data_IF_370115033812
#
_entry.id   IF_370115033812
#
_cell.length_a   1.000
_cell.length_b   1.000
_cell.length_c   1.000
_cell.angle_alpha   90.00
_cell.angle_beta   90.00
_cell.angle_gamma   90.00
#
_symmetry.space_group_name_H-M   'P 1'
#
loop_
_entity.id
_entity.type
_entity.pdbx_description
1 polymer ?
#
# COMPACT_ATOMS: atom_id res chain seq x y z
N UNK A 1 -11.29 -3.93 -2.01
CA UNK A 1 -10.79 -3.18 -0.45
C UNK A 1 -11.97 -3.84 0.57
N UNK A 2 -11.71 -3.42 1.60
CA UNK A 2 -12.29 -4.95 2.52
C UNK A 2 -13.96 -3.74 3.07
N UNK A 3 -14.68 -4.29 3.57
CA UNK A 3 -16.19 -3.55 3.57
C UNK A 3 -16.03 -2.31 4.93
N UNK A 4 -14.96 -2.49 5.82
CA UNK A 4 -14.42 -1.55 7.14
C UNK A 4 -13.57 -0.38 6.03
N UNK A 5 -12.78 -0.50 5.36
CA UNK A 5 -11.77 0.28 4.66
C UNK A 5 -13.43 1.44 3.89
N UNK A 6 -13.87 0.54 3.01
CA UNK A 6 -14.59 1.16 1.88
C UNK A 6 -15.58 2.15 2.67
N UNK A 7 -16.35 1.64 4.05
CA UNK A 7 -16.90 2.75 4.45
C UNK A 7 -16.28 3.75 5.50
N UNK A 8 -15.27 3.96 5.52
CA UNK A 8 -13.90 4.49 5.92
C UNK A 8 -14.13 5.51 5.61
N UNK A 9 -13.46 5.59 3.86
CA UNK A 9 -13.19 6.06 3.03
C UNK A 9 -14.53 7.03 2.36
N UNK A 10 -15.65 6.39 2.48
CA UNK A 10 -16.78 7.07 2.29
C UNK A 10 -16.96 7.82 2.91
N UNK A 11 -16.82 7.69 4.72
CA UNK A 11 -17.01 8.53 5.75
C UNK A 11 -16.23 9.60 6.30
N UNK A 12 -15.09 9.39 5.08
CA UNK A 12 -14.01 10.20 5.31
C UNK A 12 -13.08 10.07 6.85
N UNK A 13 -13.16 8.75 6.93
CA UNK A 13 -12.52 8.44 8.30
C UNK A 13 -10.92 7.38 8.13
N UNK A 14 -10.47 7.72 9.63
CA UNK A 14 -8.68 6.64 9.28
C UNK A 14 -9.04 5.42 8.60
N UNK A 15 -7.82 4.93 7.40
CA UNK A 15 -6.91 6.68 6.98
C UNK A 15 -6.97 7.72 6.21
N UNK A 16 -8.48 7.29 5.89
CA UNK A 16 -8.37 8.76 4.56
C UNK A 16 -8.72 10.29 5.07
N UNK A 17 -8.56 10.13 6.29
CA UNK A 17 -8.70 11.22 7.48
C UNK A 17 -7.92 12.21 7.41
N UNK A 18 -6.48 11.60 6.76
CA UNK A 18 -4.92 12.13 6.65
C UNK A 18 -4.47 12.12 5.06
N UNK A 19 -3.36 11.95 5.36
CA UNK A 19 -2.57 11.94 3.72
C UNK A 19 -2.34 11.11 3.01
N UNK A 20 -2.18 11.03 2.24
CA UNK A 20 -0.89 9.62 1.38
C UNK A 20 0.09 10.09 0.50
N UNK A 21 1.13 9.45 0.75
CA UNK A 21 2.31 9.44 -0.53
C UNK A 21 1.96 7.98 -1.06
N UNK A 22 1.96 8.70 -2.84
CA UNK A 22 2.04 7.55 -3.97
C UNK A 22 3.06 7.73 -4.69
N UNK A 23 3.89 6.22 -5.01
CA UNK A 23 4.70 6.88 -6.12
C UNK A 23 4.23 7.59 -7.52
N UNK A 24 5.02 7.88 -8.33
CA UNK A 24 4.90 8.66 -9.52
C UNK A 24 6.15 7.45 -10.48
N UNK A 25 5.38 7.88 -11.64
CA UNK A 25 6.24 7.35 -13.50
C UNK A 25 6.56 6.22 -12.87
N UNK A 26 5.65 5.44 -12.29
CA UNK A 26 5.36 3.63 -12.72
C UNK A 26 7.35 3.30 -11.94
N UNK A 27 7.34 3.53 -10.58
CA UNK A 27 8.35 3.13 -10.45
C UNK A 27 8.83 1.86 -10.87
N UNK A 28 10.53 1.91 -10.76
CA UNK A 28 11.41 0.51 -10.79
C UNK A 28 10.92 -0.69 -9.70
N UNK A 29 10.44 -2.03 -9.49
CA UNK A 29 10.51 -2.94 -8.51
C UNK A 29 11.49 -2.87 -7.89
N UNK A 30 12.61 -2.43 -7.81
CA UNK A 30 13.74 -2.16 -7.17
C UNK A 30 13.45 -1.10 -5.93
N UNK A 31 12.88 0.49 -6.36
CA UNK A 31 12.32 1.07 -5.49
C UNK A 31 11.20 0.80 -4.63
N UNK A 32 10.02 0.35 -5.23
CA UNK A 32 8.88 -0.52 -5.03
C UNK A 32 9.75 -1.15 -3.11
N UNK A 33 10.52 -2.11 -3.89
CA UNK A 33 11.14 -2.88 -2.90
C UNK A 33 11.43 -2.16 -1.49
N UNK A 34 12.12 -1.27 -2.08
CA UNK A 34 13.08 -0.06 -0.79
C UNK A 34 11.95 0.40 0.02
N UNK A 35 11.12 0.91 -0.94
CA UNK A 35 9.78 1.84 -0.03
C UNK A 35 8.80 0.60 0.91
N UNK A 36 8.82 -0.10 0.41
CA UNK A 36 8.12 -1.31 1.27
C UNK A 36 9.04 -1.43 2.57
N UNK A 37 9.95 -2.35 2.29
CA UNK A 37 11.08 -2.71 2.97
C UNK A 37 11.40 -1.46 4.16
N UNK A 38 11.34 0.02 3.91
CA UNK A 38 11.43 1.05 5.24
C UNK A 38 10.28 1.58 5.56
N UNK A 39 8.93 1.02 5.04
CA UNK A 39 7.58 0.94 6.08
C UNK A 39 7.57 -0.18 6.75
N UNK A 40 7.59 -0.79 6.49
CA UNK A 40 7.77 -2.49 7.30
C UNK A 40 8.49 -2.01 8.57
N UNK A 41 10.02 -1.59 8.35
CA UNK A 41 10.67 -1.29 9.56
C UNK A 41 9.94 -0.23 10.43
N UNK A 42 9.00 0.52 10.35
CA UNK A 42 8.54 1.74 10.92
C UNK A 42 6.97 1.37 11.75
N UNK A 43 6.43 0.36 10.69
CA UNK A 43 4.88 -0.05 11.48
C UNK A 43 5.34 -1.52 11.94
N UNK A 44 6.34 -2.21 12.24
CA UNK A 44 6.53 -3.15 12.81
C UNK A 44 6.48 -2.85 14.03
N UNK A 45 6.93 -1.81 14.74
CA UNK A 45 7.00 -1.70 16.04
C UNK A 45 6.35 -1.35 16.49
N UNK A 46 4.91 -0.56 16.02
CA UNK A 46 3.80 0.04 15.93
C UNK A 46 2.70 -0.89 16.66
N UNK A 47 2.43 -1.66 15.17
CA UNK A 47 1.22 -2.60 15.08
C UNK A 47 2.18 -4.39 15.22
N UNK A 48 2.20 -5.09 16.37
CA UNK A 48 2.54 -6.40 15.81
C UNK A 48 1.56 -7.15 15.08
N UNK A 49 0.36 -6.92 14.99
CA UNK A 49 -0.31 -7.65 14.15
C UNK A 49 -0.53 -6.72 12.74
N UNK A 50 -1.01 -7.30 11.78
CA UNK A 50 -1.63 -6.82 10.47
C UNK A 50 -2.50 -7.92 9.50
N UNK A 51 -3.36 -7.27 8.99
CA UNK A 51 -4.19 -7.56 7.83
C UNK A 51 -3.39 -7.76 6.56
N UNK A 52 -3.32 -8.73 5.67
CA UNK A 52 -2.69 -8.91 4.63
C UNK A 52 -4.28 -9.30 3.66
N UNK A 53 -4.50 -8.75 2.75
CA UNK A 53 -5.66 -8.89 1.44
C UNK A 53 -5.08 -8.37 0.37
N UNK A 54 -6.06 -8.83 -0.70
CA UNK A 54 -6.18 -8.23 -2.10
C UNK A 54 -7.15 -7.13 -1.96
N UNK A 55 -6.70 -5.93 -3.19
CA UNK A 55 -7.57 -4.82 -2.85
C UNK A 55 -8.11 -4.77 -4.37
N UNK A 56 -9.15 -5.44 -4.49
CA UNK A 56 -9.77 -5.31 -5.79
C UNK A 56 -10.33 -4.11 -6.08
N UNK A 57 -10.04 -3.37 -5.43
CA UNK A 57 -11.20 -1.88 -5.25
C UNK A 57 -11.78 -1.34 -6.94
N UNK A 58 -10.49 -1.48 -7.18
CA UNK A 58 -10.63 -1.05 -8.93
C UNK A 58 -11.83 -1.87 -10.13
N UNK A 59 -12.25 -3.19 -9.80
CA UNK A 59 -12.45 -4.31 -10.15
C UNK A 59 -13.66 -3.88 -9.77
N UNK A 60 -14.62 -4.88 -10.40
CA UNK A 60 -16.95 -5.11 -10.12
C UNK A 60 -16.89 -5.33 -8.73
N UNK A 61 -16.28 -4.44 -7.54
CA UNK A 61 -16.30 -4.49 -5.67
C UNK A 61 -16.22 -6.31 -5.14
N UNK A 62 -15.05 -6.62 -5.67
CA UNK A 62 -15.14 -7.98 -5.17
C UNK A 62 -14.49 -7.63 -3.82
N UNK A 63 -15.42 -8.07 -2.56
CA UNK A 63 -14.61 -7.88 -1.19
C UNK A 63 -14.11 -8.94 -0.47
N UNK A 64 -12.82 -9.19 -0.48
CA UNK A 64 -11.61 -10.26 0.36
C UNK A 64 -11.79 -9.92 1.72
N UNK A 65 -12.02 -11.28 2.73
CA UNK A 65 -11.86 -11.24 3.92
C UNK A 65 -10.34 -11.01 4.39
N UNK A 66 -9.86 -10.00 4.91
CA UNK A 66 -8.64 -10.04 5.57
C UNK A 66 -7.73 -10.86 6.16
N UNK A 67 -6.68 -11.53 5.76
CA UNK A 67 -6.21 -12.55 6.33
C UNK A 67 -4.73 -11.66 7.42
N UNK A 68 -5.58 -12.40 8.57
CA UNK A 68 -4.21 -12.16 9.35
C UNK A 68 -2.88 -12.42 9.05
N UNK A 69 -1.87 -11.84 8.76
CA UNK A 69 -0.96 -11.68 8.21
C UNK A 69 0.49 -11.83 9.38
N UNK A 70 1.26 -11.91 9.06
CA UNK A 70 2.82 -12.21 9.97
C UNK A 70 3.93 -11.49 9.41
N UNK A 71 4.27 -10.07 9.85
CA UNK A 71 5.72 -9.37 9.47
C UNK A 71 6.35 -10.10 9.32
N UNK A 72 7.24 -11.09 9.44
CA UNK A 72 8.06 -12.13 9.08
C UNK A 72 7.63 -12.74 7.93
N UNK A 73 6.70 -13.14 7.78
CA UNK A 73 5.98 -13.26 6.06
C UNK A 73 6.32 -12.53 5.28
N UNK A 74 5.75 -11.45 5.62
CA UNK A 74 5.75 -9.88 4.78
C UNK A 74 7.12 -9.81 3.94
N UNK A 75 8.08 -9.15 5.50
CA UNK A 75 9.37 -9.08 5.28
C UNK A 75 9.91 -10.24 4.53
N UNK A 76 9.78 -11.60 4.70
CA UNK A 76 10.41 -12.52 3.76
C UNK A 76 10.34 -12.40 2.00
N UNK A 77 8.85 -11.76 2.30
CA UNK A 77 8.92 -11.44 0.41
C UNK A 77 9.28 -9.96 0.11
N UNK A 78 10.29 -9.33 0.99
CA UNK A 78 10.33 -7.96 0.63
C UNK A 78 11.94 -8.10 0.68
N UNK A 79 12.43 -9.79 1.07
CA UNK A 79 13.73 -9.40 0.85
C UNK A 79 14.61 -9.42 -0.18
N UNK A 80 14.28 -9.64 -1.66
CA UNK A 80 14.68 -9.71 -2.80
C UNK A 80 13.72 -9.31 -3.63
N UNK A 81 14.17 -8.34 -5.01
CA UNK A 81 13.39 -8.37 -5.72
C UNK A 81 12.72 -9.11 -6.68
N UNK A 82 13.12 -10.43 -6.59
CA UNK A 82 12.37 -11.78 -6.92
C UNK A 82 11.40 -12.01 -6.38
N UNK A 83 11.72 -12.64 -5.06
CA UNK A 83 10.51 -12.27 -3.96
C UNK A 83 9.40 -11.60 -3.83
N UNK A 84 9.43 -10.53 -4.10
CA UNK A 84 8.74 -9.34 -4.65
C UNK A 84 7.63 -9.17 -5.09
N UNK A 85 8.36 -9.44 -6.31
CA UNK A 85 7.60 -9.52 -7.75
C UNK A 85 6.85 -11.18 -7.75
N UNK A 86 7.43 -12.03 -7.32
CA UNK A 86 6.72 -13.62 -6.76
C UNK A 86 5.19 -13.30 -5.65
N UNK A 87 5.58 -12.04 -5.16
CA UNK A 87 3.98 -12.05 -4.33
C UNK A 87 3.11 -10.89 -4.55
N UNK A 88 3.33 -10.46 -6.04
CA UNK A 88 1.94 -10.06 -6.58
C UNK A 88 0.54 -10.73 -7.02
N UNK A 89 -0.34 -10.09 -7.00
CA UNK A 89 -1.64 -10.62 -7.55
C UNK A 89 -1.40 -10.92 -9.19
N UNK A 90 -1.64 -12.10 -9.72
CA UNK A 90 -1.76 -12.27 -11.03
C UNK A 90 -2.68 -11.58 -11.99
N UNK A 91 -3.78 -10.77 -11.75
CA UNK A 91 -4.80 -9.76 -12.00
C UNK A 91 -4.39 -8.61 -12.09
N UNK A 92 -4.68 -7.78 -13.02
CA UNK A 92 -4.52 -6.91 -13.50
C UNK A 92 -4.83 -5.59 -12.44
N UNK A 93 -4.41 -4.35 -11.90
CA UNK A 93 -5.44 -3.53 -11.02
C UNK A 93 -5.75 -4.29 -9.59
N UNK A 94 -5.23 -5.34 -8.89
CA UNK A 94 -5.24 -5.87 -8.01
C UNK A 94 -4.16 -5.29 -6.62
N UNK A 95 -4.57 -4.31 -5.68
CA UNK A 95 -3.25 -4.08 -5.24
C UNK A 95 -3.17 -5.32 -3.90
N UNK A 96 -1.87 -5.14 -3.53
CA UNK A 96 -2.15 -6.07 -2.28
C UNK A 96 -1.75 -5.38 -1.32
N UNK A 97 -2.60 -5.49 -0.27
CA UNK A 97 -2.87 -4.51 1.11
C UNK A 97 -2.18 -4.80 2.10
N UNK A 98 -2.21 -4.25 2.84
CA UNK A 98 -1.66 -4.28 4.00
C UNK A 98 -2.17 -3.37 5.67
N UNK A 99 -2.69 -3.67 6.52
CA UNK A 99 -3.39 -2.35 7.10
C UNK A 99 -3.11 -2.98 9.03
N UNK A 100 -2.87 -1.87 9.71
CA UNK A 100 -3.07 -2.64 11.15
C UNK A 100 -4.66 -3.13 11.60
N UNK A 101 -4.84 -3.59 12.29
CA UNK A 101 -6.56 -4.21 13.32
C UNK A 101 -6.94 -2.70 13.28
N UNK A 102 -6.65 -1.26 13.98
CA UNK A 102 -7.50 -0.22 14.04
C UNK A 102 -7.95 0.24 12.41
N UNK A 103 -7.28 0.04 11.07
CA UNK A 103 -7.52 0.56 10.25
C UNK A 103 -6.79 2.06 10.16
N UNK A 104 -5.85 2.57 10.88
CA UNK A 104 -5.61 3.67 11.11
C UNK A 104 -4.34 4.50 10.17
N UNK A 105 -3.90 3.26 9.36
CA UNK A 105 -3.35 3.00 8.32
C UNK A 105 -3.18 2.09 7.00
N UNK A 106 -3.23 2.34 5.78
CA UNK A 106 -3.31 1.16 5.03
C UNK A 106 -1.44 1.40 3.82
N UNK A 107 -1.54 0.53 3.56
CA UNK A 107 0.13 0.30 2.71
C UNK A 107 -0.24 -0.51 1.53
N UNK A 108 -0.34 -0.06 0.22
CA UNK A 108 -0.86 -1.24 -0.69
C UNK A 108 0.53 -0.38 -1.92
N UNK A 109 0.82 -1.75 -2.52
CA UNK A 109 1.62 -1.99 -4.06
C UNK A 109 0.87 -2.28 -5.16
N UNK A 110 1.00 -2.44 -6.20
CA UNK A 110 0.50 -3.53 -7.13
C UNK A 110 2.07 -3.36 -7.91
N UNK A 111 1.76 -4.41 -8.91
CA UNK A 111 3.05 -5.14 -9.73
C UNK A 111 2.08 -5.78 -10.63
N UNK A 112 2.33 -5.33 -12.20
CA UNK A 112 1.57 -5.87 -13.18
C UNK A 112 2.46 -7.15 -13.17
N UNK A 113 2.29 -8.06 -14.47
CA UNK A 113 2.78 -9.12 -14.66
C UNK A 113 3.84 -8.28 -16.08
N UNK A 114 5.08 -8.76 -16.48
CA UNK A 114 5.57 -8.22 -17.43
C UNK A 114 5.71 -9.41 -18.72
N UNK A 115 5.69 -9.12 -19.32
CA UNK A 115 5.69 -10.08 -20.43
C UNK A 115 7.06 -11.03 -20.89
N UNK A 116 8.05 -10.53 -20.68
CA UNK A 116 9.79 -11.05 -20.87
C UNK A 116 10.64 -11.03 -19.11
N UNK A 117 10.64 -9.89 -18.83
CA UNK A 117 11.46 -10.27 -17.76
C UNK A 117 10.92 -9.54 -16.53
N UNK A 118 10.78 -9.64 -15.08
CA UNK A 118 10.06 -9.04 -13.82
C UNK A 118 10.47 -7.74 -13.41
N UNK A 119 12.02 -7.44 -14.21
CA UNK A 119 12.55 -5.91 -14.24
C UNK A 119 11.76 -4.86 -14.81
N UNK A 120 10.62 -5.53 -15.86
CA UNK A 120 10.23 -4.47 -16.85
C UNK A 120 8.84 -4.60 -16.63
N UNK A 121 7.99 -5.04 -15.01
CA UNK A 121 7.17 -5.07 -14.69
C UNK A 121 6.36 -3.53 -14.24
N UNK A 122 5.53 -2.93 -14.37
CA UNK A 122 4.51 -1.70 -13.63
C UNK A 122 4.55 -2.40 -12.39
N UNK A 123 4.67 -0.90 -11.74
CA UNK A 123 4.68 -1.10 -10.32
C UNK A 123 4.20 0.17 -9.68
N UNK A 124 3.51 0.43 -8.56
CA UNK A 124 2.81 1.24 -8.04
C UNK A 124 2.88 0.92 -6.47
N UNK A 125 3.18 1.89 -5.50
CA UNK A 125 3.02 2.08 -4.00
C UNK A 125 2.49 3.14 -3.39
N UNK A 126 1.40 2.92 -2.41
CA UNK A 126 0.74 4.05 -1.66
C UNK A 126 1.27 3.94 -0.24
N UNK A 127 1.21 4.49 0.86
CA UNK A 127 1.06 4.47 2.24
C UNK A 127 0.09 5.80 2.58
N UNK A 128 -1.23 5.71 2.76
CA UNK A 128 -1.61 6.52 3.70
C UNK A 128 -2.45 6.29 5.38
N UNK A 129 -2.39 7.55 6.35
CA UNK A 129 -2.49 7.11 7.69
C UNK A 129 -3.43 8.72 7.89
N UNK A 130 -3.92 8.36 8.89
CA UNK A 130 -4.89 9.43 9.84
C UNK A 130 -3.75 9.74 10.76
N UNK A 131 -3.48 11.53 10.58
CA UNK A 131 -2.55 12.33 11.68
C UNK A 131 -2.89 11.77 13.12
N UNK A 132 -3.85 10.94 13.46
CA UNK A 132 -3.81 10.60 14.74
C UNK A 132 -3.07 9.46 15.25
N UNK A 133 -2.26 8.53 14.03
CA UNK A 133 -1.82 7.06 14.25
C UNK A 133 -0.07 8.01 15.01
N UNK A 134 0.28 7.16 15.31
CA UNK A 134 1.83 7.15 15.93
C UNK A 134 2.95 7.25 14.61
N UNK A 135 2.24 6.02 13.55
CA UNK A 135 2.75 6.27 12.11
C UNK A 135 2.79 7.59 11.30
N UNK A 136 2.01 8.65 11.41
CA UNK A 136 1.79 9.68 10.70
C UNK A 136 3.17 10.67 10.13
N UNK A 137 4.05 10.53 10.47
CA UNK A 137 5.27 11.45 10.07
C UNK A 137 5.69 10.49 9.02
N UNK A 138 5.65 8.85 8.60
CA UNK A 138 5.60 8.00 7.73
C UNK A 138 5.85 8.62 6.60
N UNK A 139 4.96 9.32 6.45
CA UNK A 139 4.42 9.73 4.87
C UNK A 139 5.31 10.94 4.52
N UNK A 140 5.90 12.13 5.01
CA UNK A 140 7.09 12.44 5.26
C UNK A 140 8.07 12.26 5.00
N UNK A 141 8.56 11.02 5.36
CA UNK A 141 9.81 10.42 5.88
C UNK A 141 10.16 9.46 4.59
N UNK A 142 8.83 9.24 3.71
CA UNK A 142 8.98 8.02 2.34
C UNK A 142 9.09 9.02 1.44
N UNK A 143 8.40 10.26 1.12
CA UNK A 143 8.55 11.37 0.36
C UNK A 143 9.86 11.90 0.44
N UNK A 144 10.42 11.79 1.22
CA UNK A 144 11.72 13.14 2.01
C UNK A 144 13.30 12.00 1.41
N UNK A 145 12.81 10.63 1.52
CA UNK A 145 13.85 9.60 0.80
C UNK A 145 13.79 9.39 -0.71
N UNK A 146 12.65 9.22 -1.35
CA UNK A 146 12.57 9.61 -2.37
C UNK A 146 11.54 10.79 -3.45
N UNK A 147 11.95 11.89 -3.22
CA UNK A 147 11.18 12.75 -3.08
C UNK A 147 11.03 13.30 -4.86
N UNK A 148 11.78 12.66 -5.86
CA UNK A 148 11.59 12.53 -7.32
C UNK A 148 10.47 11.28 -7.83
N UNK A 149 10.48 10.70 -6.96
CA UNK A 149 10.01 8.95 -7.29
C UNK A 149 8.23 9.32 -6.58
N UNK A 150 8.03 9.87 -5.34
CA UNK A 150 6.75 9.92 -4.28
C UNK A 150 6.50 11.43 -4.74
N UNK A 151 4.83 11.67 -4.47
CA UNK A 151 3.89 12.68 -4.24
C UNK A 151 2.81 12.69 -3.02
N UNK A 152 3.17 13.66 -2.24
CA UNK A 152 2.15 13.44 -0.90
C UNK A 152 0.39 14.40 -1.05
N UNK A 153 -0.27 13.67 -1.08
CA UNK A 153 -1.51 14.65 -1.22
C UNK A 153 -2.98 14.45 -0.24
N UNK A 154 -3.74 14.92 0.30
CA UNK A 154 -5.03 14.10 1.33
C UNK A 154 -5.63 13.30 1.05
N UNK A 155 -5.21 12.23 1.73
CA UNK A 155 -5.42 10.74 1.43
C UNK A 155 -7.01 10.69 0.39
N UNK A 156 -8.29 11.24 1.41
CA UNK A 156 -9.50 11.31 0.82
C UNK A 156 -9.57 11.85 -0.77
N UNK A 157 -9.23 13.02 -0.97
CA UNK A 157 -9.16 13.57 -2.66
C UNK A 157 -8.21 12.88 -3.34
N UNK A 158 -7.40 11.89 -2.86
CA UNK A 158 -6.60 11.00 -3.98
C UNK A 158 -7.83 9.92 -4.06
N UNK A 159 -8.18 9.25 -3.48
CA UNK A 159 -9.30 7.88 -3.11
C UNK A 159 -10.34 8.39 -3.85
N UNK A 160 -11.26 9.61 -3.59
CA UNK A 160 -12.10 10.22 -4.27
C UNK A 160 -11.79 10.16 -5.86
N UNK A 161 -10.77 11.00 -6.10
CA UNK A 161 -10.14 11.35 -7.81
C UNK A 161 -10.38 9.81 -8.56
N UNK A 162 -9.23 9.00 -7.38
CA UNK A 162 -8.84 7.21 -8.43
C UNK A 162 -10.18 6.73 -8.15
N UNK A 163 -11.13 6.56 -7.17
CA UNK A 163 -12.16 5.81 -7.21
C UNK A 163 -13.78 6.22 -7.16
N UNK A 164 -13.79 7.53 -6.76
CA UNK A 164 -15.28 7.61 -6.40
C UNK A 164 -16.04 8.45 -7.72
N UNK A 165 -16.09 7.56 -8.57
CA UNK A 165 -17.09 7.78 -9.74
C UNK A 165 -18.44 7.51 -9.22
#
# INVERSE_FOLDING_TARGET
MTPELNRRWMSGRAPFDGSIVVSCDDPELSLVRDALSFACEHLRSNDPNIFVFRDWHEHDGYVVEPQIGNWDDFASQLSTTISLYESRDFDVSVRVAVAPESFDWLLRYNIEDADRDYRDAVCDVDFCCSPRTSVSGLVEKLHSKWPEHMAVSAAKACFDHSYGG
#
